data_IF_458044389269
#
_entry.id   IF_458044389269
#
_cell.length_a   1.000
_cell.length_b   1.000
_cell.length_c   1.000
_cell.angle_alpha   90.00
_cell.angle_beta   90.00
_cell.angle_gamma   90.00
#
_symmetry.space_group_name_H-M   'P 1'
#
loop_
_entity.id
_entity.type
_entity.pdbx_description
1 polymer ?
#
# COMPACT_ATOMS: atom_id res chain seq x y z
N UNK A 1 -43.84 23.30 -77.13
CA UNK A 1 -43.17 24.72 -76.03
C UNK A 1 -42.33 24.15 -75.33
N UNK A 2 -41.10 24.32 -75.75
CA UNK A 2 -39.92 25.20 -76.69
C UNK A 2 -38.66 25.16 -77.12
N UNK A 3 -38.36 24.80 -78.35
CA UNK A 3 -37.18 24.75 -78.73
C UNK A 3 -35.89 25.38 -78.33
N UNK A 4 -35.14 24.74 -78.32
CA UNK A 4 -33.53 25.38 -78.69
C UNK A 4 -31.98 24.38 -79.33
N UNK A 5 -32.31 23.89 -80.54
CA UNK A 5 -30.72 24.00 -81.06
C UNK A 5 -29.67 23.61 -79.94
N UNK A 6 -28.82 22.20 -80.75
CA UNK A 6 -28.63 22.11 -81.97
C UNK A 6 -27.05 21.86 -82.28
N UNK A 7 -26.74 20.85 -83.47
CA UNK A 7 -25.30 20.69 -84.01
C UNK A 7 -24.12 20.54 -83.15
N UNK A 8 -23.48 19.25 -83.90
CA UNK A 8 -22.53 18.78 -84.17
C UNK A 8 -21.37 19.48 -84.35
N UNK A 9 -20.20 19.01 -83.50
CA UNK A 9 -18.41 19.12 -83.96
C UNK A 9 -17.76 17.92 -83.73
N UNK A 10 -16.71 17.17 -84.66
CA UNK A 10 -15.86 16.25 -84.64
C UNK A 10 -14.62 16.83 -84.16
N UNK A 11 -13.73 16.62 -83.30
CA UNK A 11 -12.11 16.74 -83.77
C UNK A 11 -11.34 16.26 -82.69
N UNK A 12 -10.29 15.22 -82.98
CA UNK A 12 -9.11 14.48 -82.64
C UNK A 12 -8.02 14.74 -81.58
N UNK A 13 -7.89 13.74 -80.82
CA UNK A 13 -6.26 13.71 -80.80
C UNK A 13 -5.56 14.56 -79.89
N UNK A 14 -5.36 14.19 -79.02
CA UNK A 14 -3.55 14.64 -78.01
C UNK A 14 -3.37 13.62 -76.81
N UNK A 15 -2.45 13.08 -76.80
CA UNK A 15 -1.48 13.24 -75.55
C UNK A 15 -1.39 12.21 -74.65
N UNK A 16 -1.38 10.76 -74.67
CA UNK A 16 -0.68 9.99 -73.60
C UNK A 16 -0.23 11.34 -72.03
N UNK A 17 -1.37 10.45 -71.06
CA UNK A 17 -0.61 10.59 -69.79
C UNK A 17 -1.16 8.99 -68.66
N UNK A 18 0.03 8.61 -68.57
CA UNK A 18 0.43 7.37 -67.76
C UNK A 18 -0.87 7.58 -66.37
N UNK A 19 -1.45 6.25 -66.12
CA UNK A 19 -2.34 5.93 -65.17
C UNK A 19 -1.89 5.37 -63.89
N UNK A 20 -2.18 5.94 -62.79
CA UNK A 20 -1.90 5.23 -61.38
C UNK A 20 -3.15 4.80 -61.40
N UNK A 21 -2.56 3.35 -60.72
CA UNK A 21 -3.61 2.78 -59.78
C UNK A 21 -4.05 2.87 -58.69
N UNK A 22 -5.61 3.42 -58.32
CA UNK A 22 -5.73 3.12 -56.98
C UNK A 22 -5.71 1.75 -55.92
N UNK A 23 -5.27 2.05 -54.78
CA UNK A 23 -4.93 0.81 -54.04
C UNK A 23 -6.11 0.36 -53.22
N UNK A 24 -6.11 -1.16 -53.09
CA UNK A 24 -6.82 -1.94 -52.20
C UNK A 24 -6.90 -2.09 -50.74
N UNK A 25 -7.90 -1.35 -50.44
CA UNK A 25 -8.24 -1.40 -48.66
C UNK A 25 -8.33 -2.84 -48.31
N UNK A 26 -6.88 -3.26 -47.35
CA UNK A 26 -7.11 -4.46 -46.33
C UNK A 26 -7.36 -4.09 -44.83
N UNK A 27 -8.50 -4.55 -44.88
CA UNK A 27 -9.01 -4.41 -43.21
C UNK A 27 -8.73 -5.08 -42.44
N UNK A 28 -8.08 -4.65 -41.49
CA UNK A 28 -7.46 -5.85 -40.37
C UNK A 28 -8.72 -5.61 -39.21
N UNK A 29 -9.08 -6.67 -38.94
CA UNK A 29 -9.67 -6.59 -37.90
C UNK A 29 -8.72 -6.99 -36.44
N UNK A 30 -9.53 -6.05 -35.83
CA UNK A 30 -8.36 -5.80 -34.17
C UNK A 30 -9.37 -6.55 -33.34
N UNK A 31 -8.75 -7.89 -32.92
CA UNK A 31 -9.28 -8.63 -31.71
C UNK A 31 -8.94 -7.53 -30.46
N UNK A 32 -9.81 -7.44 -30.12
CA UNK A 32 -9.72 -6.49 -28.92
C UNK A 32 -9.78 -8.03 -27.68
N UNK A 33 -9.00 -8.42 -27.35
CA UNK A 33 -8.93 -9.71 -26.23
C UNK A 33 -8.75 -8.16 -25.02
N UNK A 34 -10.12 -8.69 -24.22
CA UNK A 34 -10.53 -7.79 -22.87
C UNK A 34 -9.30 -8.32 -21.93
N UNK A 35 -8.30 -7.44 -21.63
CA UNK A 35 -7.71 -7.54 -20.43
C UNK A 35 -8.61 -7.24 -19.05
N UNK A 36 -8.68 -8.92 -18.42
CA UNK A 36 -9.19 -9.07 -17.40
C UNK A 36 -8.48 -8.59 -16.58
N UNK A 37 -8.54 -7.07 -16.34
CA UNK A 37 -8.39 -6.72 -14.85
C UNK A 37 -8.24 -7.76 -14.01
N UNK A 38 -6.45 -8.17 -13.29
CA UNK A 38 -6.40 -9.24 -12.20
C UNK A 38 -6.99 -8.78 -11.20
N UNK A 39 -7.89 -9.77 -10.75
CA UNK A 39 -9.02 -9.03 -9.67
C UNK A 39 -7.70 -8.96 -8.40
N UNK A 40 -7.69 -7.63 -7.82
CA UNK A 40 -5.88 -7.45 -7.00
C UNK A 40 -7.22 -7.14 -5.65
N UNK A 41 -6.54 -8.70 -5.55
CA UNK A 41 -6.81 -9.05 -3.89
C UNK A 41 -5.63 -9.05 -2.92
N UNK A 42 -5.54 -8.85 -1.84
CA UNK A 42 -4.34 -8.66 -1.42
C UNK A 42 -3.96 -10.06 -0.11
N UNK A 43 -5.73 -10.86 -0.24
CA UNK A 43 -5.59 -12.05 0.69
C UNK A 43 -5.85 -13.27 -0.05
N UNK A 44 -5.31 -14.35 -0.19
CA UNK A 44 -6.02 -15.47 -0.56
C UNK A 44 -5.92 -16.89 -0.20
N UNK A 45 -6.17 -17.92 -0.50
CA UNK A 45 -5.80 -19.17 -0.04
C UNK A 45 -4.30 -19.51 0.07
N UNK A 46 -3.92 -19.60 0.92
CA UNK A 46 -2.57 -19.42 1.04
C UNK A 46 -1.69 -18.04 1.56
N UNK A 47 -2.16 -17.30 1.87
CA UNK A 47 -1.77 -16.13 2.48
C UNK A 47 -1.47 -16.19 3.87
N UNK A 48 -0.17 -15.81 4.13
CA UNK A 48 -0.05 -15.57 5.41
C UNK A 48 0.19 -14.41 6.37
N UNK A 49 -0.08 -14.20 7.12
CA UNK A 49 -0.10 -12.88 8.11
C UNK A 49 0.93 -12.72 8.93
N UNK A 50 1.95 -12.25 8.92
CA UNK A 50 2.77 -11.96 10.06
C UNK A 50 2.86 -10.60 10.54
N UNK A 51 3.21 -10.43 12.04
CA UNK A 51 3.38 -9.49 12.67
C UNK A 51 4.36 -9.16 13.41
N UNK A 52 5.32 -8.06 13.76
CA UNK A 52 5.68 -7.52 14.07
C UNK A 52 5.98 -6.41 14.88
N UNK A 53 7.16 -6.29 15.41
CA UNK A 53 7.76 -4.73 15.90
C UNK A 53 8.62 -3.20 14.76
N UNK A 54 7.53 -2.67 14.67
CA UNK A 54 8.20 -1.86 13.56
C UNK A 54 9.67 -1.32 13.51
N UNK A 55 10.43 -1.27 14.37
CA UNK A 55 11.76 -1.41 14.94
C UNK A 55 11.50 0.42 15.75
N UNK A 56 12.75 0.48 15.64
CA UNK A 56 12.77 1.98 16.32
C UNK A 56 14.25 2.99 15.84
N UNK A 57 13.87 4.63 15.51
CA UNK A 57 14.91 5.52 15.24
C UNK A 57 15.12 6.22 16.14
N UNK A 58 16.49 6.61 16.06
CA UNK A 58 16.90 8.18 16.33
C UNK A 58 17.31 9.26 15.53
N UNK A 59 16.11 9.78 15.60
CA UNK A 59 16.48 10.94 14.38
C UNK A 59 17.55 11.86 14.42
N UNK A 60 18.61 11.83 13.48
CA UNK A 60 19.48 12.45 12.93
C UNK A 60 20.71 11.62 14.07
N UNK A 61 20.52 10.17 13.37
CA UNK A 61 21.26 9.55 13.90
C UNK A 61 22.47 8.89 12.74
N UNK A 62 22.63 9.42 11.63
CA UNK A 62 23.41 9.09 10.78
C UNK A 62 24.27 9.38 10.48
N UNK A 63 25.40 8.96 9.22
CA UNK A 63 26.85 8.75 9.54
C UNK A 63 27.83 9.65 9.74
N UNK A 64 29.46 9.20 10.41
CA UNK A 64 30.21 10.03 10.72
C UNK A 64 30.56 11.23 9.21
N UNK A 65 30.05 11.07 8.14
CA UNK A 65 29.50 11.95 6.96
C UNK A 65 28.97 13.41 7.10
N UNK A 66 27.73 13.15 7.86
CA UNK A 66 26.44 14.03 8.07
C UNK A 66 26.97 15.03 8.86
N UNK A 67 26.66 16.57 8.69
CA UNK A 67 26.86 18.04 9.08
C UNK A 67 25.59 17.77 10.23
N UNK A 68 25.30 17.06 10.86
CA UNK A 68 24.30 16.76 11.83
C UNK A 68 24.84 15.94 13.00
N UNK A 69 25.48 16.48 13.79
CA UNK A 69 26.04 16.61 14.94
C UNK A 69 24.87 14.98 15.24
N UNK A 70 25.66 13.71 15.53
CA UNK A 70 24.72 13.17 16.80
C UNK A 70 24.71 12.82 18.08
N UNK A 71 24.31 12.15 19.36
CA UNK A 71 23.27 12.52 20.40
C UNK A 71 24.47 13.42 21.07
N UNK A 72 23.90 14.88 21.36
CA UNK A 72 24.91 15.37 22.60
C UNK A 72 25.63 14.94 23.59
N UNK A 73 26.74 15.70 24.55
CA UNK A 73 27.55 15.21 25.54
C UNK A 73 26.44 14.44 26.84
N UNK A 74 25.95 13.52 26.62
CA UNK A 74 25.53 13.24 27.92
C UNK A 74 23.74 12.81 27.74
N UNK A 75 23.51 12.66 26.82
CA UNK A 75 22.16 12.42 26.40
C UNK A 75 21.74 11.34 26.48
N UNK A 76 21.21 10.54 27.03
CA UNK A 76 20.47 9.14 26.82
C UNK A 76 20.44 8.70 25.39
N UNK A 77 20.78 7.45 24.53
CA UNK A 77 20.20 7.23 23.62
C UNK A 77 18.95 6.47 23.44
N UNK A 78 18.94 6.30 25.04
CA UNK A 78 17.25 5.48 24.54
C UNK A 78 16.02 6.77 25.42
N UNK A 79 16.29 7.80 25.29
CA UNK A 79 15.68 8.83 25.41
C UNK A 79 15.35 9.16 24.39
N UNK A 80 16.32 9.34 23.22
CA UNK A 80 15.99 9.91 22.23
C UNK A 80 15.64 8.77 20.70
N UNK A 81 15.11 7.52 21.43
CA UNK A 81 14.63 6.56 20.59
C UNK A 81 13.36 5.91 20.24
N UNK A 82 12.54 6.69 19.29
CA UNK A 82 11.49 6.43 19.06
C UNK A 82 10.55 5.19 17.96
N UNK A 83 9.33 5.08 17.81
CA UNK A 83 9.00 3.96 17.33
C UNK A 83 8.89 4.51 15.46
N UNK A 84 9.41 3.63 14.49
CA UNK A 84 9.73 3.53 13.35
C UNK A 84 8.28 3.80 12.66
N UNK A 85 8.10 4.91 12.51
CA UNK A 85 6.15 5.04 12.25
C UNK A 85 5.94 4.23 10.54
N UNK A 86 7.02 4.20 9.60
CA UNK A 86 7.13 4.05 8.79
C UNK A 86 7.21 2.52 8.12
N UNK A 87 7.72 2.18 9.05
CA UNK A 87 8.21 0.60 9.03
C UNK A 87 6.79 -0.27 9.35
N UNK A 88 6.62 -1.20 8.82
CA UNK A 88 5.57 -2.09 8.12
C UNK A 88 5.52 -3.37 9.98
N UNK A 89 4.41 -3.32 10.66
CA UNK A 89 3.93 -3.57 12.05
C UNK A 89 3.19 -5.24 10.85
N UNK A 90 2.77 -5.37 10.04
CA UNK A 90 1.71 -6.95 9.78
C UNK A 90 2.22 -6.24 8.30
N UNK A 91 2.59 -7.61 7.75
CA UNK A 91 2.77 -8.25 6.52
C UNK A 91 2.21 -9.34 6.23
N UNK A 92 1.57 -9.32 4.98
CA UNK A 92 1.03 -10.55 4.26
C UNK A 92 1.66 -11.36 2.83
N UNK A 93 1.82 -12.26 3.18
CA UNK A 93 2.86 -12.58 2.35
C UNK A 93 1.73 -13.98 1.32
N UNK A 94 2.18 -14.12 -0.38
CA UNK A 94 1.73 -15.27 -0.75
C UNK A 94 2.63 -16.80 -0.53
N UNK A 95 2.03 -17.44 0.13
CA UNK A 95 2.84 -18.76 0.37
C UNK A 95 2.13 -19.81 -0.53
N UNK A 96 1.39 -19.39 -1.38
CA UNK A 96 0.38 -20.57 -2.10
C UNK A 96 1.51 -21.21 -3.11
N UNK A 97 2.77 -20.77 -3.32
CA UNK A 97 3.86 -21.11 -4.11
C UNK A 97 5.04 -20.83 -4.17
N UNK A 98 5.49 -22.38 -3.19
CA UNK A 98 6.85 -21.95 -2.96
C UNK A 98 7.44 -22.85 -3.84
N UNK A 99 7.39 -22.93 -4.83
CA UNK A 99 8.50 -23.48 -6.23
C UNK A 99 8.48 -25.20 -5.89
N UNK A 100 7.96 -25.80 -5.09
CA UNK A 100 8.75 -27.63 -4.95
C UNK A 100 7.98 -27.77 -3.51
N UNK A 101 8.06 -29.61 -3.43
CA UNK A 101 8.53 -29.84 -2.32
C UNK A 101 9.13 -29.23 -0.58
N UNK A 102 8.55 -29.60 0.22
CA UNK A 102 9.24 -28.54 1.59
C UNK A 102 10.80 -29.40 2.08
N UNK A 103 11.67 -29.31 0.96
CA UNK A 103 12.59 -29.56 1.49
C UNK A 103 13.58 -28.90 2.71
N UNK A 104 13.13 -27.95 2.71
CA UNK A 104 14.20 -26.66 4.12
C UNK A 104 14.58 -26.08 3.07
N UNK A 105 14.63 -25.81 1.77
CA UNK A 105 14.80 -24.74 1.05
C UNK A 105 14.47 -23.49 1.33
N UNK A 106 15.32 -22.48 0.57
CA UNK A 106 14.88 -21.32 0.72
C UNK A 106 13.97 -20.54 -0.51
N UNK A 107 12.82 -19.90 -0.24
CA UNK A 107 11.92 -19.40 -0.94
C UNK A 107 11.52 -18.45 -0.92
N UNK A 108 11.70 -17.45 -2.50
CA UNK A 108 11.65 -16.22 -2.45
C UNK A 108 9.99 -16.21 -3.09
N UNK A 109 9.52 -15.62 -1.98
CA UNK A 109 7.80 -14.96 -1.95
C UNK A 109 7.90 -13.30 -2.80
N UNK A 110 6.97 -13.49 -3.33
CA UNK A 110 6.47 -12.03 -4.00
C UNK A 110 6.76 -11.13 -3.00
N UNK A 111 7.12 -9.55 -3.41
CA UNK A 111 6.74 -8.85 -2.17
C UNK A 111 5.91 -8.68 -1.54
N UNK A 112 5.77 -8.75 0.04
CA UNK A 112 4.65 -8.98 0.70
C UNK A 112 3.52 -7.42 0.64
N UNK A 113 2.12 -7.60 0.93
CA UNK A 113 1.31 -6.55 0.86
C UNK A 113 1.87 -5.78 2.73
N UNK A 114 2.02 -4.58 2.78
CA UNK A 114 2.08 -4.65 4.60
C UNK A 114 1.13 -3.13 5.19
N UNK A 115 1.22 -3.64 6.01
CA UNK A 115 0.87 -1.76 7.02
C UNK A 115 1.47 -1.33 7.80
N UNK A 116 1.76 -0.01 7.88
CA UNK A 116 2.94 0.43 8.87
C UNK A 116 2.39 0.51 10.18
N UNK A 117 3.55 0.90 11.34
CA UNK A 117 3.48 1.20 12.56
C UNK A 117 2.60 2.94 12.56
N UNK A 118 2.27 3.45 11.41
CA UNK A 118 1.63 4.86 11.65
C UNK A 118 -0.08 4.26 11.06
N UNK A 119 -0.48 3.23 10.27
CA UNK A 119 -1.75 3.24 10.17
C UNK A 119 -2.07 1.96 11.09
N UNK A 120 -1.65 1.57 11.99
CA UNK A 120 -2.47 0.57 12.75
C UNK A 120 -1.75 0.44 13.91
N UNK A 121 -0.84 1.29 14.13
CA UNK A 121 0.51 0.88 15.24
C UNK A 121 0.86 -0.15 15.49
N UNK A 122 1.50 -0.99 16.73
CA UNK A 122 2.25 -1.91 17.06
C UNK A 122 1.13 -2.87 17.13
N UNK A 123 1.28 -3.85 16.18
CA UNK A 123 0.30 -5.05 16.11
C UNK A 123 1.08 -6.63 16.38
N UNK A 124 0.07 -7.60 17.78
CA UNK A 124 0.74 -8.60 17.80
C UNK A 124 -0.37 -9.75 18.16
N UNK A 125 -1.83 -9.71 17.35
CA UNK A 125 -2.56 -10.04 17.82
C UNK A 125 -3.70 -9.99 16.05
N UNK A 126 -4.07 -11.10 15.49
CA UNK A 126 -4.33 -10.65 14.19
C UNK A 126 -5.63 -11.99 14.21
N UNK A 127 -6.74 -11.87 13.70
CA UNK A 127 -7.68 -12.96 12.57
C UNK A 127 -8.21 -12.14 11.02
N UNK A 128 -8.50 -13.57 10.69
CA UNK A 128 -9.70 -13.41 9.78
C UNK A 128 -10.39 -14.11 10.19
N UNK A 129 -11.61 -12.92 9.18
CA UNK A 129 -13.26 -13.16 9.09
C UNK A 129 -13.72 -14.41 8.46
N UNK A 130 -15.11 -14.89 8.15
CA UNK A 130 -15.30 -15.72 7.06
C UNK A 130 -15.78 -15.46 5.76
N UNK A 131 -14.95 -14.13 5.19
CA UNK A 131 -14.91 -13.92 4.14
C UNK A 131 -16.39 -13.73 3.08
N UNK A 132 -17.60 -13.03 4.38
CA UNK A 132 -18.91 -13.07 4.03
C UNK A 132 -18.90 -11.76 3.62
N UNK A 133 -18.93 -11.24 2.32
CA UNK A 133 -19.23 -9.69 2.44
C UNK A 133 -21.01 -9.48 1.99
N UNK A 134 -21.73 -8.59 2.42
CA UNK A 134 -23.01 -7.84 1.89
C UNK A 134 -24.16 -9.70 2.05
N UNK A 135 -23.68 -10.44 2.54
CA UNK A 135 -24.63 -11.74 3.06
C UNK A 135 -24.02 -12.94 2.31
N UNK A 136 -23.43 -12.87 1.22
CA UNK A 136 -22.88 -13.38 0.26
C UNK A 136 -21.12 -14.19 0.38
N UNK A 137 -20.86 -15.42 0.67
CA UNK A 137 -19.70 -16.25 0.91
C UNK A 137 -18.77 -15.63 -0.73
N UNK A 138 -17.53 -14.84 -0.33
CA UNK A 138 -16.28 -14.38 -1.29
C UNK A 138 -15.25 -15.23 -1.15
N UNK A 139 -15.12 -15.85 -0.46
CA UNK A 139 -13.91 -16.76 -0.06
C UNK A 139 -12.81 -16.04 0.49
N UNK A 140 -12.81 -15.08 0.31
CA UNK A 140 -11.71 -13.72 0.73
C UNK A 140 -12.28 -13.01 2.41
N UNK A 141 -11.12 -13.14 2.67
CA UNK A 141 -11.22 -12.63 4.40
C UNK A 141 -10.68 -11.46 4.23
N UNK A 142 -11.36 -10.46 5.39
CA UNK A 142 -10.56 -9.42 5.83
C UNK A 142 -9.91 -9.89 7.00
N UNK A 143 -8.67 -9.72 7.15
CA UNK A 143 -7.87 -9.35 8.21
C UNK A 143 -7.87 -8.58 9.22
N UNK A 144 -8.07 -8.59 10.47
CA UNK A 144 -8.37 -7.87 11.68
C UNK A 144 -7.17 -7.69 13.01
N UNK A 145 -6.78 -6.70 12.88
CA UNK A 145 -5.13 -6.35 13.75
C UNK A 145 -5.67 -5.43 15.17
N UNK A 146 -5.25 -6.02 15.78
CA UNK A 146 -5.57 -5.72 17.28
C UNK A 146 -4.07 -4.68 17.61
N UNK A 147 -4.36 -3.09 17.64
CA UNK A 147 -3.36 -2.28 18.36
C UNK A 147 -2.95 -2.98 19.73
N UNK A 148 -1.63 -3.17 20.26
CA UNK A 148 -1.38 -3.90 21.08
C UNK A 148 -0.08 -3.23 21.64
N UNK A 149 0.74 -3.47 22.53
CA UNK A 149 1.77 -3.19 23.08
C UNK A 149 2.47 -4.66 24.44
N UNK A 150 3.18 -5.56 23.11
CA UNK A 150 3.55 -6.28 23.62
C UNK A 150 5.08 -6.02 24.39
N UNK A 151 5.91 -5.08 24.01
CA UNK A 151 7.27 -4.53 24.09
C UNK A 151 6.84 -3.50 24.65
N UNK A 152 6.10 -3.19 25.80
CA UNK A 152 5.87 -2.25 26.63
C UNK A 152 4.82 -1.19 26.04
N UNK A 153 4.48 -0.10 27.11
CA UNK A 153 4.22 1.40 26.46
C UNK A 153 5.08 2.37 26.29
N UNK A 154 4.99 3.19 25.07
CA UNK A 154 5.99 4.75 24.78
C UNK A 154 5.54 5.88 25.12
N UNK A 155 5.59 6.48 25.23
CA UNK A 155 4.77 7.83 26.27
C UNK A 155 5.81 8.64 25.76
N UNK A 156 4.90 9.99 25.41
CA UNK A 156 6.02 11.42 25.17
C UNK A 156 5.28 12.08 25.77
N UNK A 157 6.27 13.53 26.43
CA UNK A 157 5.95 14.90 26.25
C UNK A 157 6.10 15.73 25.25
N UNK A 158 5.28 17.07 25.27
CA UNK A 158 5.91 18.44 24.83
C UNK A 158 7.79 17.97 24.89
N UNK A 159 8.04 18.78 23.60
CA UNK A 159 9.67 19.48 23.61
C UNK A 159 10.04 20.12 24.45
N UNK A 160 10.43 19.98 25.49
CA UNK A 160 11.33 20.53 26.40
C UNK A 160 12.68 21.12 26.21
N UNK A 161 13.34 20.89 25.73
CA UNK A 161 14.67 21.23 24.81
C UNK A 161 15.17 22.25 23.82
N UNK A 162 13.75 22.30 22.90
CA UNK A 162 13.42 23.15 21.79
C UNK A 162 14.12 22.17 20.35
N UNK A 163 14.69 21.08 20.79
CA UNK A 163 15.19 20.20 19.49
C UNK A 163 14.46 20.11 18.29
N UNK A 164 13.02 20.26 18.70
CA UNK A 164 11.95 20.46 17.82
C UNK A 164 11.01 18.77 17.65
N UNK A 165 11.13 18.37 18.75
CA UNK A 165 10.77 16.41 19.03
C UNK A 165 10.47 16.30 20.34
N UNK A 166 9.41 15.81 20.69
CA UNK A 166 9.13 15.38 22.05
C UNK A 166 9.75 14.86 23.05
N UNK A 167 9.86 14.66 24.36
CA UNK A 167 10.35 13.99 25.21
C UNK A 167 9.83 12.73 25.25
N UNK A 168 11.04 11.80 25.29
CA UNK A 168 10.41 10.38 25.53
C UNK A 168 10.38 10.56 27.12
N UNK A 169 9.25 9.38 27.88
CA UNK A 169 9.36 9.77 28.93
C UNK A 169 9.33 7.62 29.54
N UNK A 170 9.94 7.85 30.10
CA UNK A 170 10.04 6.34 30.85
C UNK A 170 9.43 5.84 32.01
N UNK A 171 8.18 6.92 32.90
CA UNK A 171 7.30 6.93 33.75
C UNK A 171 6.22 7.70 33.22
N UNK A 172 4.92 7.29 33.87
CA UNK A 172 3.87 8.35 33.58
C UNK A 172 4.16 9.86 33.99
N UNK A 173 3.93 10.49 33.13
CA UNK A 173 4.39 12.07 33.43
C UNK A 173 2.77 12.99 33.19
N UNK A 174 2.77 14.08 34.41
CA UNK A 174 1.37 15.04 33.75
C UNK A 174 2.12 15.58 32.42
N UNK A 175 0.55 15.27 31.24
CA UNK A 175 0.54 15.89 30.30
C UNK A 175 1.29 14.82 28.85
N UNK A 176 1.37 13.16 29.57
CA UNK A 176 2.31 12.41 28.25
C UNK A 176 1.05 11.84 28.03
N UNK A 177 1.76 11.51 26.61
CA UNK A 177 0.67 10.86 25.24
C UNK A 177 1.19 10.03 24.96
N UNK A 178 0.59 8.98 24.37
CA UNK A 178 1.18 7.72 23.46
C UNK A 178 2.14 8.14 22.20
N UNK A 179 3.19 7.65 22.21
CA UNK A 179 4.09 7.68 20.86
C UNK A 179 3.43 7.49 19.67
N UNK A 180 3.87 8.24 18.26
CA UNK A 180 3.22 7.91 17.12
C UNK A 180 4.06 6.82 17.05
N UNK A 181 2.55 6.10 16.39
CA UNK A 181 2.89 4.48 15.93
C UNK A 181 2.73 3.50 16.90
N UNK A 182 2.45 4.03 18.31
CA UNK A 182 2.37 2.76 19.71
C UNK A 182 0.70 2.36 19.25
N UNK A 183 -0.37 2.88 18.69
CA UNK A 183 -2.01 2.52 18.10
C UNK A 183 -1.97 3.50 17.38
N UNK A 184 -1.46 3.52 16.23
CA UNK A 184 -2.43 4.47 14.77
C UNK A 184 -2.96 5.32 15.19
N UNK A 185 -2.75 6.12 15.90
CA UNK A 185 -3.93 7.42 16.69
C UNK A 185 -3.59 8.75 15.55
N UNK A 186 -2.52 8.46 14.03
CA UNK A 186 -3.04 9.24 13.20
C UNK A 186 -3.88 9.17 12.05
N UNK A 187 -4.73 7.79 12.70
CA UNK A 187 -5.75 7.34 11.96
C UNK A 187 -7.42 7.09 12.66
N UNK A 188 -6.77 7.59 13.85
CA UNK A 188 -8.24 7.74 14.99
C UNK A 188 -8.00 6.78 15.96
N UNK A 189 -6.79 5.75 15.86
CA UNK A 189 -6.70 4.38 17.25
C UNK A 189 -6.55 4.68 18.31
N UNK A 190 -6.70 4.16 19.02
CA UNK A 190 -6.43 4.13 20.54
C UNK A 190 -5.80 3.03 21.02
N UNK A 191 -5.60 2.69 22.58
CA UNK A 191 -5.47 1.59 22.93
C UNK A 191 -6.79 0.60 23.13
N UNK A 192 -6.68 -0.55 22.50
CA UNK A 192 -7.99 -1.18 22.18
C UNK A 192 -8.59 -1.31 20.60
N UNK A 193 -7.93 -0.64 20.20
CA UNK A 193 -8.46 -0.17 18.45
C UNK A 193 -8.16 -1.40 17.79
N UNK A 194 -9.28 -2.23 17.22
CA UNK A 194 -8.93 -3.17 16.09
C UNK A 194 -9.11 -2.58 14.93
N UNK A 195 -7.97 -2.82 14.21
CA UNK A 195 -8.43 -2.59 12.46
C UNK A 195 -9.04 -3.55 11.91
N UNK A 196 -9.41 -3.26 10.48
CA UNK A 196 -9.57 -3.82 9.38
C UNK A 196 -9.08 -3.46 8.25
N UNK A 197 -8.46 -4.14 7.57
CA UNK A 197 -7.60 -4.55 6.42
C UNK A 197 -8.79 -5.08 5.59
N UNK A 198 -9.13 -4.32 4.57
CA UNK A 198 -9.51 -4.97 3.47
C UNK A 198 -8.79 -5.97 2.34
N UNK A 199 -9.55 -7.27 2.45
CA UNK A 199 -9.11 -8.57 2.14
C UNK A 199 -9.05 -8.14 0.30
N UNK A 200 -9.78 -7.83 -0.19
CA UNK A 200 -9.41 -7.34 -1.71
C UNK A 200 -8.83 -6.01 -1.64
N UNK A 201 -9.50 -4.59 -1.27
CA UNK A 201 -8.16 -3.70 -1.51
C UNK A 201 -6.81 -3.86 -1.03
N UNK A 202 -7.07 -4.01 0.36
CA UNK A 202 -5.75 -3.66 1.17
C UNK A 202 -6.09 -2.64 1.93
N UNK A 203 -7.19 -2.16 1.99
CA UNK A 203 -8.08 -0.37 2.56
C UNK A 203 -7.60 -1.01 4.34
N UNK A 204 -6.95 -0.08 4.72
CA UNK A 204 -7.09 0.26 6.40
C UNK A 204 -8.11 0.82 6.66
N UNK A 205 -9.00 0.21 7.63
CA UNK A 205 -9.94 1.66 8.21
C UNK A 205 -10.47 0.84 9.99
N UNK A 206 -10.68 1.44 10.61
CA UNK A 206 -10.87 1.47 11.89
C UNK A 206 -12.82 0.50 12.15
N UNK A 207 -12.44 -0.89 13.03
CA UNK A 207 -13.41 -1.59 12.88
C UNK A 207 -14.06 -1.28 13.88
N UNK A 208 -13.55 -1.03 15.73
CA UNK A 208 -13.98 -1.09 16.46
C UNK A 208 -13.42 -1.04 17.28
N UNK A 209 -13.43 0.16 18.52
CA UNK A 209 -12.78 0.33 20.47
C UNK A 209 -13.22 -0.97 21.08
N UNK A 210 -12.24 -1.59 22.04
CA UNK A 210 -12.66 -2.37 23.00
C UNK A 210 -12.71 -1.57 23.99
N UNK A 211 -13.62 -0.80 24.64
CA UNK A 211 -13.87 -0.32 26.04
C UNK A 211 -14.02 -1.20 27.13
N UNK A 212 -13.27 -0.86 28.32
CA UNK A 212 -13.37 -1.47 29.34
C UNK A 212 -13.66 -1.51 30.60
#
# INVERSE_FOLDING_TARGET
MSRIRGSFVSSLAGGLRRAVHPGGLLALGLWLGAAQAQETRIIYPGSMAVTGFSGTIIPNFDPPDSEKEGLPPGVDPVDETFIDTTRATLRVFDVSQLGGPATGQLVNTPPPFEVTAEQVGQVFGVTYDDGVRDGVPTGIPNLYAGATSLHGIRIVTPDADDDGRPERQRRGAAGAIFMDGQFGTENGGGPGTVWKIDGITGQVSKFADIDT
#
